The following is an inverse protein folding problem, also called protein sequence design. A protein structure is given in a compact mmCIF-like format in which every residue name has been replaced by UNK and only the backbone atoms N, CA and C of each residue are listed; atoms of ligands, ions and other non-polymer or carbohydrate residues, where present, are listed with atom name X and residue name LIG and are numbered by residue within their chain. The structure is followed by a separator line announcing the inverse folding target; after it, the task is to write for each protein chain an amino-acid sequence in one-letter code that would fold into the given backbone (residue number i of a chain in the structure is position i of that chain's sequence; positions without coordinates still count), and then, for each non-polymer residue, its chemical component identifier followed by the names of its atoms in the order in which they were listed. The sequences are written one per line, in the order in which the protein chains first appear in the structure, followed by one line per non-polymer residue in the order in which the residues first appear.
data_IF_890076130299
#
_entry.id   IF_890076130299
#
_cell.length_a   1.000
_cell.length_b   1.000
_cell.length_c   1.000
_cell.angle_alpha   90.00
_cell.angle_beta   90.00
_cell.angle_gamma   90.00
#
_symmetry.space_group_name_H-M   'P 1'
#
loop_
_entity.id
_entity.type
_entity.pdbx_description
1 polymer ?
#
# COMPACT_ATOMS: atom_id res chain seq x y z
N UNK A 1 -7.30 -15.47 1.90
CA UNK A 1 -6.63 -14.43 3.39
C UNK A 1 -6.51 -13.62 3.07
N UNK A 2 -7.12 -13.24 4.05
CA UNK A 2 -7.52 -11.26 4.02
C UNK A 2 -6.21 -10.82 4.56
N UNK A 3 -5.73 -9.47 3.83
CA UNK A 3 -4.93 -8.97 3.83
C UNK A 3 -4.60 -7.52 4.38
N UNK A 4 -6.02 -6.89 4.93
CA UNK A 4 -6.02 -5.42 5.56
C UNK A 4 -7.66 -5.60 5.73
N UNK A 5 -8.04 -3.95 6.10
CA UNK A 5 -8.87 -3.51 6.79
C UNK A 5 -9.19 -1.90 6.17
N UNK A 6 -10.29 -1.41 5.63
CA UNK A 6 -10.50 0.04 5.95
C UNK A 6 -10.64 0.55 7.20
N UNK A 7 -9.75 1.67 7.34
CA UNK A 7 -10.35 2.85 8.57
C UNK A 7 -10.60 4.32 8.13
N UNK A 8 -10.47 4.83 9.02
CA UNK A 8 -10.69 6.32 8.88
C UNK A 8 -9.54 7.25 9.26
N UNK A 9 -8.82 6.53 10.15
CA UNK A 9 -7.52 7.03 11.08
C UNK A 9 -6.52 8.13 9.90
N UNK A 10 -6.59 7.32 8.33
CA UNK A 10 -6.10 8.18 7.46
C UNK A 10 -6.58 8.12 6.25
N UNK A 11 -7.34 9.13 5.88
CA UNK A 11 -8.43 8.88 5.07
C UNK A 11 -7.11 8.82 3.36
N UNK A 12 -7.26 8.30 2.33
CA UNK A 12 -6.58 8.65 1.25
C UNK A 12 -5.53 8.24 1.31
N UNK A 13 -4.88 7.29 2.41
CA UNK A 13 -3.66 6.87 2.41
C UNK A 13 -3.31 5.19 2.40
N UNK A 14 -2.65 4.60 2.21
CA UNK A 14 -2.34 2.99 2.68
C UNK A 14 -1.17 3.03 3.32
N UNK A 15 -1.26 2.28 4.66
CA UNK A 15 -0.23 1.90 5.64
C UNK A 15 -0.05 0.42 5.50
N UNK A 16 1.30 0.34 5.35
CA UNK A 16 1.25 -1.52 5.24
C UNK A 16 2.22 -1.89 6.68
N UNK A 17 2.39 -2.53 7.07
CA UNK A 17 2.36 -3.49 8.25
C UNK A 17 3.19 -4.73 7.66
N UNK A 18 4.92 -4.07 8.57
CA UNK A 18 6.03 -4.86 8.20
C UNK A 18 5.77 -6.15 8.88
N UNK A 19 6.80 -7.25 8.55
CA UNK A 19 6.82 -8.04 9.17
C UNK A 19 7.89 -8.78 10.39
N UNK A 20 8.75 -7.27 10.40
CA UNK A 20 9.02 -6.46 11.36
C UNK A 20 8.12 -6.03 12.90
N UNK A 21 7.24 -5.99 12.61
CA UNK A 21 5.36 -4.79 13.46
C UNK A 21 6.32 -3.41 13.14
N UNK A 22 6.95 -2.82 12.51
CA UNK A 22 6.88 -1.16 11.81
C UNK A 22 5.36 -1.10 11.05
N UNK A 23 5.50 0.05 10.67
CA UNK A 23 4.31 0.27 9.62
C UNK A 23 5.06 1.69 8.91
N UNK A 24 4.62 1.60 7.40
CA UNK A 24 5.57 2.20 6.70
C UNK A 24 3.67 2.73 5.63
N UNK A 25 3.88 4.58 5.18
CA UNK A 25 2.85 4.49 4.07
C UNK A 25 3.61 4.31 2.54
N UNK A 26 2.57 3.40 2.39
CA UNK A 26 2.45 2.89 0.54
C UNK A 26 2.35 3.99 -0.63
N UNK A 27 3.33 4.33 -1.12
CA UNK A 27 2.98 5.59 -2.04
C UNK A 27 2.55 4.43 -3.93
N UNK A 28 2.10 5.56 -3.91
CA UNK A 28 1.89 5.14 -5.37
C UNK A 28 2.98 5.09 -5.98
N UNK A 29 2.64 4.46 -7.59
CA UNK A 29 3.91 4.21 -7.95
C UNK A 29 3.77 5.56 -9.38
N UNK A 30 5.17 6.13 -9.25
CA UNK A 30 4.74 7.57 -10.49
C UNK A 30 4.42 7.10 -12.06
N UNK A 31 4.67 5.86 -12.38
CA UNK A 31 4.05 5.20 -13.53
C UNK A 31 4.01 3.33 -13.52
N UNK A 32 3.74 3.31 -14.89
CA UNK A 32 3.93 1.53 -15.10
C UNK A 32 5.46 1.19 -15.18
N UNK A 33 6.19 0.20 -14.62
CA UNK A 33 7.21 -0.24 -15.10
C UNK A 33 7.76 -1.13 -16.25
N UNK A 34 6.68 -1.49 -16.71
CA UNK A 34 7.21 -2.24 -18.08
C UNK A 34 6.24 -1.55 -19.23
N UNK A 35 6.86 -1.68 -20.53
CA UNK A 35 5.78 -1.15 -21.49
C UNK A 35 4.84 -2.12 -21.69
N UNK A 36 3.74 -2.52 -22.31
CA UNK A 36 2.49 -3.40 -22.34
C UNK A 36 2.47 -4.43 -21.30
N UNK A 37 2.16 -4.08 -20.47
CA UNK A 37 2.32 -5.38 -19.07
C UNK A 37 0.70 -6.05 -19.21
N UNK A 38 -0.07 -5.14 -20.08
CA UNK A 38 -1.52 -5.46 -20.07
C UNK A 38 -1.71 -6.55 -20.63
#
# INVERSE_FOLDING_TARGET
ARIGTVTADQPGRVVLKTRLGGSRLLAKLTGQQLPRIC
#
